data_IF_483442804848
#
_entry.id   IF_483442804848
#
_cell.length_a   1.000
_cell.length_b   1.000
_cell.length_c   1.000
_cell.angle_alpha   90.00
_cell.angle_beta   90.00
_cell.angle_gamma   90.00
#
_symmetry.space_group_name_H-M   'P 1'
#
loop_
_entity.id
_entity.type
_entity.pdbx_description
1 polymer ?
#
# COMPACT_ATOMS: atom_id res chain seq x y z
N UNK A 1 1.83 58.12 -20.62
CA UNK A 1 1.46 56.96 -21.64
C UNK A 1 1.44 55.97 -20.27
N UNK A 2 0.87 55.48 -19.40
CA UNK A 2 0.60 54.70 -18.72
C UNK A 2 0.26 53.09 -19.33
N UNK A 3 0.84 51.84 -19.53
CA UNK A 3 1.24 50.89 -19.72
C UNK A 3 0.33 49.50 -18.49
N UNK A 4 -0.88 49.43 -18.80
CA UNK A 4 -1.52 47.61 -17.74
C UNK A 4 -1.29 47.13 -18.49
N UNK A 5 -0.29 46.40 -17.75
CA UNK A 5 0.08 44.63 -17.52
C UNK A 5 -1.42 44.05 -17.34
N UNK A 6 -1.78 43.71 -18.06
CA UNK A 6 -2.78 42.28 -18.09
C UNK A 6 -2.21 41.49 -17.13
N UNK A 7 -1.85 40.70 -16.19
CA UNK A 7 -1.65 39.89 -15.99
C UNK A 7 -2.85 38.35 -15.81
N UNK A 8 -2.79 37.78 -16.96
CA UNK A 8 -3.58 36.51 -17.60
C UNK A 8 -3.63 35.16 -16.32
N UNK A 9 -4.09 35.53 -15.19
CA UNK A 9 -3.91 34.06 -13.85
C UNK A 9 -4.63 33.33 -14.79
N UNK A 10 -4.11 32.21 -15.02
CA UNK A 10 -4.58 30.73 -15.36
C UNK A 10 -5.10 29.85 -14.85
N UNK A 11 -6.16 29.84 -14.72
CA UNK A 11 -6.99 28.53 -13.62
C UNK A 11 -6.79 27.22 -14.08
N UNK A 12 -5.78 26.86 -13.03
CA UNK A 12 -5.65 25.50 -13.50
C UNK A 12 -7.02 24.63 -13.04
N UNK A 13 -7.44 24.39 -13.94
CA UNK A 13 -9.29 23.28 -13.46
C UNK A 13 -8.29 22.18 -13.08
N UNK A 14 -8.18 21.49 -11.92
CA UNK A 14 -7.58 20.29 -11.78
C UNK A 14 -8.63 19.53 -11.68
N UNK A 15 -9.01 18.66 -13.29
CA UNK A 15 -10.15 17.99 -13.05
C UNK A 15 -10.44 16.62 -12.13
N UNK A 16 -11.06 16.03 -11.38
CA UNK A 16 -11.02 15.22 -10.31
C UNK A 16 -10.93 13.81 -11.08
N UNK A 17 -9.70 12.89 -10.97
CA UNK A 17 -9.26 11.93 -10.69
C UNK A 17 -10.98 11.25 -10.94
N UNK A 18 -11.29 10.40 -12.24
CA UNK A 18 -12.34 9.80 -12.08
C UNK A 18 -11.73 8.21 -11.21
N UNK A 19 -12.59 8.15 -9.97
CA UNK A 19 -11.70 7.08 -9.65
C UNK A 19 -12.56 5.54 -10.66
N UNK A 20 -11.14 4.64 -11.04
CA UNK A 20 -10.95 3.63 -11.29
C UNK A 20 -12.57 2.84 -10.54
N UNK A 21 -12.88 2.10 -11.27
CA UNK A 21 -14.14 1.03 -11.14
C UNK A 21 -13.76 -0.13 -10.36
N UNK A 22 -14.14 -0.69 -9.68
CA UNK A 22 -13.97 -2.06 -8.86
C UNK A 22 -14.08 -3.10 -9.97
N UNK A 23 -12.94 -3.80 -9.70
CA UNK A 23 -13.46 -5.10 -10.70
C UNK A 23 -14.36 -5.65 -10.56
N UNK A 24 -15.73 -6.26 -11.54
CA UNK A 24 -16.88 -6.86 -11.64
C UNK A 24 -17.18 -7.96 -10.27
N UNK A 25 -16.23 -9.14 -10.24
CA UNK A 25 -16.70 -10.13 -9.61
C UNK A 25 -15.46 -10.39 -8.28
N UNK A 26 -15.42 -8.75 -7.93
CA UNK A 26 -14.31 -8.83 -6.43
C UNK A 26 -15.45 -9.07 -5.03
N UNK A 27 -14.78 -9.82 -4.65
CA UNK A 27 -15.37 -10.14 -3.04
C UNK A 27 -15.02 -8.62 -2.47
N UNK A 28 -15.83 -8.05 -2.49
CA UNK A 28 -15.82 -6.45 -1.70
C UNK A 28 -15.75 -6.88 -0.29
N UNK A 29 -15.81 -8.24 0.46
CA UNK A 29 -15.69 -8.36 1.97
C UNK A 29 -14.56 -8.71 2.62
N UNK A 30 -13.51 -8.84 1.14
CA UNK A 30 -12.23 -9.56 1.22
C UNK A 30 -11.40 -8.76 0.75
N UNK A 31 -11.57 -7.82 0.18
CA UNK A 31 -11.07 -6.47 -0.77
C UNK A 31 -10.41 -4.99 0.21
N UNK A 32 -9.43 -4.46 0.31
CA UNK A 32 -9.12 -3.07 0.49
C UNK A 32 -9.00 -2.66 -1.03
N UNK A 33 -9.52 -1.24 -0.51
CA UNK A 33 -9.86 -0.07 -1.83
C UNK A 33 -7.89 1.06 -1.21
N UNK A 34 -7.02 0.97 -1.69
CA UNK A 34 -6.41 2.11 -1.37
C UNK A 34 -6.31 3.70 -2.27
N UNK A 35 -6.43 4.66 -2.45
CA UNK A 35 -6.68 5.57 -2.87
C UNK A 35 -5.02 6.58 -2.56
N UNK A 36 -4.50 6.48 -3.80
CA UNK A 36 -3.21 7.40 -3.66
C UNK A 36 -3.22 8.50 -4.35
N UNK A 37 -2.20 9.42 -4.62
CA UNK A 37 -1.82 10.72 -5.62
C UNK A 37 -1.66 10.10 -6.92
N UNK A 38 -0.99 8.83 -7.13
CA UNK A 38 -1.03 8.20 -8.58
C UNK A 38 -2.41 7.40 -8.85
N UNK A 39 -3.60 7.37 -8.10
CA UNK A 39 -4.41 6.46 -8.52
C UNK A 39 -5.22 5.42 -7.56
N UNK A 40 -6.24 4.84 -8.00
CA UNK A 40 -6.54 3.55 -7.20
C UNK A 40 -5.68 2.50 -7.23
N UNK A 41 -5.56 1.75 -6.45
CA UNK A 41 -5.15 0.15 -6.45
C UNK A 41 -5.88 -0.48 -5.43
N UNK A 42 -6.59 -1.81 -5.97
CA UNK A 42 -7.38 -2.80 -5.42
C UNK A 42 -6.60 -3.72 -4.58
N UNK A 43 -6.66 -4.46 -3.69
CA UNK A 43 -5.98 -5.56 -3.11
C UNK A 43 -7.34 -6.54 -3.01
N UNK A 44 -7.48 -7.85 -3.32
CA UNK A 44 -7.83 -8.78 -3.06
C UNK A 44 -7.21 -9.67 -2.03
N UNK A 45 -7.50 -9.43 -0.39
CA UNK A 45 -7.15 -10.58 0.91
C UNK A 45 -7.02 -11.81 0.42
N UNK A 46 -6.47 -12.47 1.15
CA UNK A 46 -6.29 -13.58 1.05
C UNK A 46 -6.62 -14.23 2.61
N UNK A 47 -7.47 -14.32 2.79
CA UNK A 47 -8.34 -14.64 4.31
C UNK A 47 -8.66 -16.00 4.22
N UNK A 48 -8.21 -16.85 3.08
CA UNK A 48 -7.99 -18.13 3.26
C UNK A 48 -7.13 -18.81 3.34
N UNK A 49 -5.67 -18.19 3.37
CA UNK A 49 -4.05 -18.43 3.83
C UNK A 49 -3.87 -17.56 4.77
N UNK A 50 -4.52 -16.41 5.10
CA UNK A 50 -3.96 -15.56 6.41
C UNK A 50 -5.39 -14.68 6.54
N UNK A 51 -6.14 -15.78 7.59
CA UNK A 51 -7.06 -14.95 8.12
C UNK A 51 -7.10 -13.77 9.31
N UNK A 52 -6.04 -14.13 9.82
CA UNK A 52 -5.63 -13.16 10.73
C UNK A 52 -5.32 -11.91 10.76
N UNK A 53 -4.43 -11.91 9.39
CA UNK A 53 -3.88 -10.85 9.22
C UNK A 53 -4.71 -9.96 8.30
N UNK A 54 -5.30 -10.59 7.62
CA UNK A 54 -6.49 -10.13 6.61
C UNK A 54 -7.61 -9.49 7.77
N UNK A 55 -7.95 -9.44 8.54
CA UNK A 55 -8.98 -8.99 9.63
C UNK A 55 -8.01 -7.73 9.80
N UNK A 56 -7.12 -8.22 10.38
CA UNK A 56 -6.65 -7.24 11.03
C UNK A 56 -6.17 -5.71 9.69
N UNK A 57 -6.08 -6.29 8.69
CA UNK A 57 -5.97 -5.05 8.04
C UNK A 57 -7.11 -4.24 7.20
N UNK A 58 -8.20 -5.27 7.53
CA UNK A 58 -9.76 -4.84 7.52
C UNK A 58 -10.13 -3.89 8.32
N UNK A 59 -9.44 -4.14 9.66
CA UNK A 59 -10.03 -3.27 11.03
C UNK A 59 -9.24 -2.07 10.68
N UNK A 60 -7.82 -2.00 10.42
CA UNK A 60 -7.19 -0.97 10.37
C UNK A 60 -7.52 0.38 9.75
N UNK A 61 -8.09 -0.41 8.11
CA UNK A 61 -8.43 0.16 7.36
C UNK A 61 -9.96 1.22 7.96
N UNK A 62 -10.70 -0.06 8.72
CA UNK A 62 -11.79 0.47 9.07
C UNK A 62 -11.51 1.51 10.29
N UNK A 63 -10.45 1.46 10.73
CA UNK A 63 -10.22 2.66 11.84
C UNK A 63 -9.46 4.16 11.37
N UNK A 64 -9.32 4.10 9.93
CA UNK A 64 -8.79 4.90 9.52
C UNK A 64 -7.45 5.41 9.61
N UNK A 65 -6.62 4.10 10.38
CA UNK A 65 -5.50 4.02 10.28
C UNK A 65 -4.14 4.25 9.65
N UNK A 66 -4.46 3.68 8.58
CA UNK A 66 -3.87 3.94 7.34
C UNK A 66 -3.88 4.89 6.17
N UNK A 67 -4.75 6.42 6.54
CA UNK A 67 -5.18 7.03 5.57
C UNK A 67 -3.96 8.37 5.87
N UNK A 68 -3.47 8.68 4.91
CA UNK A 68 -1.92 9.99 5.06
C UNK A 68 -1.12 8.78 5.06
N UNK A 69 -0.75 7.64 5.34
CA UNK A 69 0.20 6.83 5.33
C UNK A 69 1.11 6.84 3.98
N UNK A 70 2.72 7.29 4.48
CA UNK A 70 3.24 6.87 3.23
C UNK A 70 3.98 5.88 2.91
N UNK A 71 3.83 5.36 1.51
CA UNK A 71 5.36 4.46 0.87
C UNK A 71 6.50 4.74 1.55
N UNK A 72 6.92 4.80 2.78
CA UNK A 72 8.09 5.21 2.99
C UNK A 72 9.46 4.38 2.69
N UNK A 73 9.16 3.09 2.10
CA UNK A 73 10.18 2.54 1.25
C UNK A 73 9.86 1.63 0.37
N UNK A 74 10.84 2.38 -0.78
CA UNK A 74 9.90 1.78 -2.37
C UNK A 74 11.47 1.27 -2.88
N UNK A 75 11.89 0.24 -3.00
CA UNK A 75 12.86 -0.09 -3.94
C UNK A 75 12.43 -0.60 -5.14
N UNK A 76 12.94 -0.10 -6.34
CA UNK A 76 12.89 -0.14 -7.99
C UNK A 76 13.26 -1.25 -8.42
N UNK A 77 12.12 -2.56 -9.15
CA UNK A 77 12.70 -3.51 -9.41
C UNK A 77 12.41 -4.80 -8.42
N UNK A 78 12.26 -4.31 -6.96
CA UNK A 78 11.53 -4.85 -5.60
C UNK A 78 10.03 -4.57 -4.81
N UNK A 79 10.10 -4.10 -4.30
CA UNK A 79 8.97 -4.08 -3.75
C UNK A 79 8.53 -2.35 -3.06
N UNK A 80 7.30 -1.72 -2.91
CA UNK A 80 6.73 -0.94 -2.19
C UNK A 80 6.20 -1.06 -0.58
N UNK A 81 6.74 -0.41 0.22
CA UNK A 81 6.66 -0.77 1.92
C UNK A 81 5.77 0.30 2.44
N UNK A 82 5.06 0.28 2.79
CA UNK A 82 3.66 1.02 3.92
C UNK A 82 3.02 0.79 5.08
N UNK A 83 2.60 0.99 5.59
CA UNK A 83 1.71 0.93 6.45
C UNK A 83 1.75 1.33 7.89
N UNK A 84 3.42 1.93 7.95
CA UNK A 84 3.45 2.65 9.40
C UNK A 84 2.94 3.58 9.32
N UNK A 85 1.44 3.75 10.26
CA UNK A 85 0.72 4.21 10.76
C UNK A 85 0.85 5.30 11.73
N UNK A 86 1.92 5.00 12.62
CA UNK A 86 2.76 5.63 14.17
C UNK A 86 3.63 6.87 13.82
N UNK A 87 4.63 6.09 12.97
CA UNK A 87 5.98 6.83 13.27
C UNK A 87 6.43 7.66 11.26
N UNK A 88 5.42 7.00 10.62
CA UNK A 88 5.85 7.34 9.02
C UNK A 88 7.24 6.52 8.03
N UNK A 89 8.03 6.12 9.70
CA UNK A 89 9.40 5.89 8.63
C UNK A 89 9.88 4.12 8.31
N UNK A 90 8.80 3.60 9.16
CA UNK A 90 8.94 1.60 8.80
C UNK A 90 9.07 1.19 10.22
N UNK A 91 9.69 1.96 11.45
CA UNK A 91 9.73 1.44 12.95
C UNK A 91 8.77 1.55 13.60
N UNK A 92 6.96 2.00 13.46
CA UNK A 92 6.09 1.91 14.15
C UNK A 92 5.24 0.91 13.30
N UNK A 93 3.90 0.33 14.14
CA UNK A 93 3.33 -0.19 14.56
C UNK A 93 1.71 0.17 14.76
N UNK A 94 0.50 -0.25 14.79
CA UNK A 94 -0.33 -0.18 15.45
C UNK A 94 -0.31 -0.53 16.60
N UNK A 95 -1.30 -0.18 17.71
CA UNK A 95 -2.00 0.07 19.39
C UNK A 95 -2.30 -1.79 19.20
N UNK A 96 -2.35 -2.53 18.91
CA UNK A 96 -2.44 -3.59 18.62
C UNK A 96 -1.25 -4.89 19.00
N UNK A 97 -1.70 -5.81 19.52
CA UNK A 97 -0.28 -6.84 19.13
C UNK A 97 -0.14 -7.21 18.12
N UNK A 98 1.26 -7.59 18.12
CA UNK A 98 1.85 -8.43 16.88
C UNK A 98 1.42 -9.84 16.55
N UNK A 99 0.82 -10.55 15.21
CA UNK A 99 0.16 -11.16 14.79
C UNK A 99 1.50 -12.83 14.27
N UNK A 100 1.43 -14.08 14.98
CA UNK A 100 2.16 -15.08 14.36
C UNK A 100 1.77 -15.39 12.94
N UNK A 101 2.78 -15.58 12.13
CA UNK A 101 3.16 -15.95 10.85
C UNK A 101 1.95 -16.99 10.44
N UNK A 102 1.35 -16.34 9.16
CA UNK A 102 0.39 -17.35 8.33
C UNK A 102 1.28 -17.57 7.38
N UNK A 103 1.83 -18.59 7.46
CA UNK A 103 3.14 -18.86 6.46
C UNK A 103 2.33 -19.80 5.22
N UNK A 104 2.40 -19.76 3.77
CA UNK A 104 1.57 -20.29 2.88
C UNK A 104 3.16 -20.75 1.69
N UNK A 105 2.60 -21.59 0.69
CA UNK A 105 3.11 -22.25 -0.31
C UNK A 105 3.17 -21.50 -1.86
N UNK A 106 2.13 -20.12 -1.95
CA UNK A 106 1.93 -18.86 -2.24
C UNK A 106 3.20 -18.44 -2.81
N UNK A 107 3.88 -18.37 -3.94
CA UNK A 107 4.96 -17.80 -3.74
C UNK A 107 5.19 -16.21 -4.44
N UNK A 108 5.97 -15.51 -4.13
CA UNK A 108 6.04 -13.86 -4.33
C UNK A 108 5.94 -13.67 -5.75
N UNK A 109 5.34 -13.27 -6.28
CA UNK A 109 5.42 -12.80 -7.97
C UNK A 109 4.79 -11.47 -7.66
N UNK A 110 5.24 -10.66 -8.61
CA UNK A 110 4.85 -9.51 -8.98
C UNK A 110 3.12 -9.23 -8.87
N UNK A 111 2.85 -8.37 -8.14
CA UNK A 111 1.14 -8.17 -7.48
C UNK A 111 1.07 -8.27 -6.25
N UNK A 112 1.78 -9.66 -5.63
CA UNK A 112 1.44 -10.05 -4.48
C UNK A 112 2.09 -8.73 -3.24
N UNK A 113 1.11 -9.52 -2.39
CA UNK A 113 1.43 -8.54 -1.31
C UNK A 113 1.42 -9.37 0.38
N UNK A 114 2.60 -9.19 0.75
CA UNK A 114 3.03 -9.49 2.14
C UNK A 114 2.97 -8.66 3.20
N UNK A 115 2.85 -9.20 4.29
CA UNK A 115 3.20 -8.23 5.75
C UNK A 115 4.81 -8.06 5.96
N UNK A 116 5.22 -7.01 6.71
CA UNK A 116 6.03 -6.62 6.86
C UNK A 116 6.53 -7.19 8.35
N UNK A 117 7.90 -7.67 8.77
CA UNK A 117 7.80 -8.24 9.79
C UNK A 117 9.31 -7.79 10.25
N UNK A 118 9.67 -7.82 11.52
CA UNK A 118 11.32 -7.32 12.28
C UNK A 118 12.22 -8.91 11.63
N UNK A 119 13.57 -8.79 11.28
CA UNK A 119 14.36 -9.75 10.91
C UNK A 119 14.64 -10.78 11.81
N UNK A 120 14.34 -10.36 13.12
CA UNK A 120 14.48 -10.89 14.25
C UNK A 120 13.44 -12.13 14.71
N UNK A 121 12.24 -12.02 13.79
CA UNK A 121 11.25 -12.50 14.32
C UNK A 121 9.99 -12.92 13.58
N UNK A 122 9.68 -14.06 12.92
CA UNK A 122 8.86 -13.80 12.00
C UNK A 122 7.50 -13.37 12.25
N UNK A 123 7.14 -13.91 13.76
CA UNK A 123 5.78 -13.73 14.33
C UNK A 123 5.62 -12.03 15.10
N UNK A 124 6.41 -11.44 14.44
CA UNK A 124 6.28 -9.89 14.28
C UNK A 124 5.48 -8.82 13.50
N UNK A 125 4.72 -8.77 12.54
CA UNK A 125 3.83 -8.55 11.89
C UNK A 125 2.92 -7.83 12.40
N UNK A 126 3.17 -6.50 12.06
CA UNK A 126 1.53 -5.93 13.16
C UNK A 126 0.40 -5.20 11.92
N UNK A 127 1.08 -3.78 11.53
CA UNK A 127 0.33 -3.06 10.70
C UNK A 127 0.90 -3.05 9.01
N UNK A 128 2.12 -2.87 9.04
CA UNK A 128 3.21 -3.12 7.88
C UNK A 128 3.15 -3.97 6.74
N UNK A 129 2.92 -3.72 5.36
CA UNK A 129 2.84 -4.52 4.11
C UNK A 129 3.44 -3.97 3.44
N UNK A 130 4.12 -4.72 2.47
CA UNK A 130 4.72 -4.33 0.87
C UNK A 130 3.69 -4.97 -0.56
N UNK A 131 4.20 -4.54 -1.29
CA UNK A 131 3.60 -4.85 -2.42
C UNK A 131 4.44 -5.09 -3.60
N UNK A 132 4.88 -6.35 -4.34
CA UNK A 132 6.00 -6.86 -5.40
C UNK A 132 5.64 -5.70 -6.66
N UNK A 133 7.18 -5.43 -6.71
CA UNK A 133 6.88 -5.02 -8.31
C UNK A 133 7.13 -5.94 -9.01
N UNK A 134 8.22 -7.44 -8.99
CA UNK A 134 8.55 -8.05 -8.96
C UNK A 134 9.19 -9.76 -8.73
N UNK A 135 8.96 -10.56 -9.19
CA UNK A 135 9.22 -11.84 -8.63
C UNK A 135 10.10 -11.81 -7.48
N UNK A 136 10.23 -12.42 -6.23
CA UNK A 136 10.93 -12.28 -4.82
C UNK A 136 11.09 -13.62 -4.32
N UNK A 137 11.63 -14.54 -5.18
CA UNK A 137 11.22 -15.99 -4.72
C UNK A 137 11.98 -16.34 -3.46
N UNK A 138 12.99 -15.65 -3.11
CA UNK A 138 13.55 -15.61 -1.69
C UNK A 138 12.77 -14.99 -0.74
N UNK A 139 11.64 -14.50 -0.70
CA UNK A 139 10.54 -14.16 0.58
C UNK A 139 9.65 -15.77 0.55
N UNK A 140 9.63 -16.52 -0.34
CA UNK A 140 8.87 -17.70 -0.02
C UNK A 140 9.24 -18.54 0.49
N UNK A 141 7.55 -18.91 1.36
CA UNK A 141 7.51 -19.52 2.96
C UNK A 141 8.53 -18.72 4.07
N UNK A 142 8.88 -17.77 3.91
CA UNK A 142 9.54 -16.68 4.80
C UNK A 142 8.53 -15.19 5.37
N UNK A 143 7.40 -14.91 4.38
CA UNK A 143 6.28 -14.05 4.41
C UNK A 143 5.08 -14.89 4.81
N UNK A 144 4.17 -14.03 5.15
CA UNK A 144 2.83 -13.73 5.45
C UNK A 144 2.04 -13.31 4.11
N UNK A 145 1.70 -14.25 2.91
CA UNK A 145 1.18 -13.48 2.13
C UNK A 145 -0.59 -13.12 2.38
N UNK A 146 -0.74 -11.62 2.59
CA UNK A 146 -1.93 -11.72 2.43
C UNK A 146 -2.91 -11.32 1.90
N UNK A 147 -2.23 -10.92 0.05
CA UNK A 147 -3.35 -10.49 -1.00
C UNK A 147 -3.07 -10.29 -1.97
N UNK A 148 -3.10 -10.19 -3.00
CA UNK A 148 -2.93 -9.41 -4.76
C UNK A 148 -3.20 -8.43 -4.58
N UNK A 149 -2.72 -7.20 -5.90
CA UNK A 149 -3.18 -6.29 -6.11
C UNK A 149 -4.33 -7.01 -7.53
N UNK A 150 -5.24 -6.64 -7.58
CA UNK A 150 -6.50 -7.24 -8.62
C UNK A 150 -6.65 -5.96 -10.00
N UNK A 151 -6.41 -4.89 -9.24
CA UNK A 151 -6.69 -3.36 -9.82
C UNK A 151 -5.40 -2.27 -9.56
N UNK A 152 -4.88 -1.78 -10.36
CA UNK A 152 -4.19 -0.45 -10.25
C UNK A 152 -2.73 -0.82 -10.06
N UNK A 153 -1.79 -1.90 -10.48
CA UNK A 153 -0.70 -2.33 -10.56
C UNK A 153 0.25 -0.98 -11.24
N UNK A 154 -0.65 -0.57 -12.40
CA UNK A 154 -0.23 1.00 -13.61
C UNK A 154 0.75 1.80 -12.30
N UNK A 155 -0.66 2.28 -11.40
CA UNK A 155 -0.37 3.21 -9.87
C UNK A 155 0.76 2.77 -9.17
N UNK A 156 0.88 1.27 -8.24
CA UNK A 156 1.93 1.04 -7.89
C UNK A 156 3.07 1.42 -8.84
N UNK A 157 3.36 0.93 -9.76
CA UNK A 157 4.60 1.28 -11.00
C UNK A 157 5.07 2.65 -10.53
N UNK A 158 4.31 3.73 -10.29
CA UNK A 158 4.59 5.42 -10.27
C UNK A 158 4.51 5.75 -9.25
N UNK A 159 4.97 5.00 -7.91
CA UNK A 159 4.97 5.36 -6.84
C UNK A 159 6.59 5.63 -7.09
N UNK A 160 7.06 7.00 -6.23
CA UNK A 160 8.29 7.57 -6.06
C UNK A 160 9.36 5.90 -5.26
N UNK A 161 9.86 6.26 -6.24
CA UNK A 161 10.81 5.10 -5.68
C UNK A 161 12.12 5.84 -4.89
N UNK A 162 12.50 5.08 -4.08
CA UNK A 162 14.06 5.75 -3.48
C UNK A 162 15.29 6.00 -4.87
N UNK A 163 15.72 6.95 -4.23
CA UNK A 163 17.32 7.54 -4.95
C UNK A 163 18.32 6.57 -4.86
N UNK A 164 18.73 6.53 -5.95
CA UNK A 164 19.85 5.82 -6.02
C UNK A 164 21.25 6.31 -4.96
N UNK A 165 21.43 4.72 -3.95
CA UNK A 165 22.27 5.09 -2.52
C UNK A 165 21.58 5.48 -1.38
N UNK A 166 19.82 5.76 -1.83
CA UNK A 166 19.64 5.70 -0.38
C UNK A 166 19.62 5.15 0.44
N UNK A 167 19.57 5.00 2.10
CA UNK A 167 19.88 3.45 2.94
C UNK A 167 18.80 2.77 2.67
N UNK A 168 18.39 1.65 3.04
CA UNK A 168 17.52 0.37 2.37
C UNK A 168 16.73 1.00 1.98
N UNK A 169 16.78 2.20 1.06
CA UNK A 169 15.51 2.10 0.03
C UNK A 169 14.28 3.10 0.58
N UNK A 170 14.81 3.97 1.38
CA UNK A 170 13.58 4.77 1.92
C UNK A 170 13.59 6.47 0.89
N UNK A 171 12.36 6.46 1.10
CA UNK A 171 12.26 7.57 -0.07
C UNK A 171 12.00 8.84 0.68
N UNK A 172 12.38 10.15 0.19
CA UNK A 172 12.10 11.54 1.02
C UNK A 172 10.80 12.06 -0.18
N UNK A 173 10.27 12.64 0.73
CA UNK A 173 8.85 13.29 0.31
C UNK A 173 8.51 11.88 -0.35
N UNK A 174 7.64 11.04 -0.05
CA UNK A 174 7.16 9.91 -0.21
C UNK A 174 5.76 9.90 -0.82
N UNK A 175 5.15 9.12 -2.01
CA UNK A 175 3.48 9.04 -2.17
C UNK A 175 2.92 8.50 -1.19
N UNK A 176 1.70 8.92 -0.81
CA UNK A 176 0.80 7.90 0.39
C UNK A 176 -0.42 7.59 0.17
N UNK A 177 -0.83 6.78 0.88
CA UNK A 177 -2.27 6.09 0.96
C UNK A 177 -2.75 7.05 1.66
N UNK A 178 -3.73 8.47 0.13
CA UNK A 178 -4.86 9.10 0.55
C UNK A 178 -6.17 8.99 1.63
N UNK A 179 -5.96 7.54 1.03
CA UNK A 179 -7.39 6.76 1.64
C UNK A 179 -7.30 5.41 1.54
N UNK A 180 -8.00 4.99 2.79
CA UNK A 180 -8.37 3.38 2.60
C UNK A 180 -9.49 2.77 3.33
N UNK A 181 -9.62 2.11 2.94
CA UNK A 181 -11.63 1.23 2.67
C UNK A 181 -11.28 0.28 2.26
N UNK A 182 -12.29 -0.43 3.37
CA UNK A 182 -12.78 -2.15 2.92
C UNK A 182 -13.62 -1.87 1.82
N UNK A 183 -14.09 -2.99 0.45
CA UNK A 183 -14.38 -2.57 -0.55
C UNK A 183 -16.06 -2.61 -0.56
N UNK A 184 -16.25 -3.22 0.36
CA UNK A 184 -17.62 -3.46 0.52
C UNK A 184 -18.35 -2.46 1.99
N UNK A 185 -17.39 -1.54 1.89
CA UNK A 185 -17.62 -0.16 2.82
C UNK A 185 -17.69 1.21 2.10
N UNK A 186 -17.92 1.19 0.81
CA UNK A 186 -17.88 2.10 -0.02
C UNK A 186 -19.25 1.76 -0.76
N UNK A 187 -19.76 3.12 -0.45
CA UNK A 187 -21.02 4.05 -0.69
C UNK A 187 -21.06 4.26 -2.42
#
# INVERSE_FOLDING_TARGET
>A
MFRILAVLAALFCVAPAIAQPLPANLDKANAIVIDTSKGRIVIKLRSDIAPQHAERIKQLAREGYYNNVPFHRVIDGFMAQTGDGQNFNGTGGSKYPNLKAELSNVPFKRGIVGMARRGDSNDSANSQFFIMFADGPSLNGQYTVIGEVVSGMDVVDKLKKASPGSSGGTVTDPDKMVKVQVASDIK
#
